data_IF_581517259784
#
_entry.id   IF_581517259784
#
_cell.length_a   1.000
_cell.length_b   1.000
_cell.length_c   1.000
_cell.angle_alpha   90.00
_cell.angle_beta   90.00
_cell.angle_gamma   90.00
#
_symmetry.space_group_name_H-M   'P 1'
#
loop_
_entity.id
_entity.type
_entity.pdbx_description
1 polymer ?
#
# COMPACT_ATOMS: atom_id res chain seq x y z
N UNK A 1 -15.14 -4.19 0.70
CA UNK A 1 -14.38 -3.53 -0.07
C UNK A 1 -14.77 -3.00 -1.78
N UNK A 2 -14.75 -1.92 -2.00
CA UNK A 2 -15.29 -1.53 -3.73
C UNK A 2 -14.42 -0.53 -4.28
N UNK A 3 -14.12 -0.78 -5.53
CA UNK A 3 -13.47 -0.41 -6.33
C UNK A 3 -13.81 0.64 -7.72
N UNK A 4 -13.60 1.22 -8.05
CA UNK A 4 -13.76 2.29 -9.36
C UNK A 4 -14.97 3.10 -8.97
N UNK A 5 -14.97 3.49 -7.25
CA UNK A 5 -15.97 4.61 -6.88
C UNK A 5 -15.82 6.41 -7.58
N UNK A 6 -14.48 6.60 -7.32
CA UNK A 6 -14.77 7.88 -8.05
C UNK A 6 -14.34 7.95 -9.59
N UNK A 7 -15.37 8.30 -10.65
CA UNK A 7 -15.56 8.17 -11.66
C UNK A 7 -14.96 8.71 -12.80
N UNK A 8 -13.50 10.13 -12.53
CA UNK A 8 -12.67 10.45 -13.57
C UNK A 8 -11.01 9.97 -12.93
N UNK A 9 -10.80 9.51 -12.19
CA UNK A 9 -9.94 9.01 -11.48
C UNK A 9 -9.47 7.23 -12.37
N UNK A 10 -7.76 7.34 -12.18
CA UNK A 10 -6.93 6.33 -13.12
C UNK A 10 -7.27 4.73 -12.50
N UNK A 11 -7.22 4.75 -10.96
CA UNK A 11 -8.22 3.45 -10.53
C UNK A 11 -8.63 4.01 -9.17
N UNK A 12 -9.32 3.34 -8.03
CA UNK A 12 -9.68 3.94 -6.85
C UNK A 12 -10.25 2.63 -6.05
N UNK A 13 -9.78 2.67 -5.10
CA UNK A 13 -10.95 1.95 -4.00
C UNK A 13 -11.11 2.58 -2.55
N UNK A 14 -12.12 1.82 -2.00
CA UNK A 14 -12.57 1.71 -0.65
C UNK A 14 -12.27 0.36 0.19
N UNK A 15 -10.92 0.57 0.96
CA UNK A 15 -10.62 -0.98 2.01
C UNK A 15 -11.57 -0.24 3.12
N UNK A 16 -12.15 -0.94 3.88
CA UNK A 16 -13.09 -1.47 4.95
C UNK A 16 -12.76 -2.28 5.84
N UNK A 17 -12.59 -2.11 6.98
CA UNK A 17 -12.26 -3.14 8.32
C UNK A 17 -12.84 -2.44 9.81
N UNK A 18 -14.14 -3.03 9.90
CA UNK A 18 -14.84 -2.44 10.98
C UNK A 18 -15.05 -0.92 10.79
N UNK A 19 -14.66 -0.13 11.91
CA UNK A 19 -14.57 1.42 11.58
C UNK A 19 -14.10 1.59 10.93
N UNK A 20 -12.60 1.26 10.36
CA UNK A 20 -11.55 1.70 10.01
C UNK A 20 -11.54 1.60 8.63
N UNK A 21 -11.60 2.77 7.80
CA UNK A 21 -11.88 2.91 6.36
C UNK A 21 -10.63 3.99 5.54
N UNK A 22 -10.25 3.45 4.44
CA UNK A 22 -8.97 3.98 3.67
C UNK A 22 -9.44 3.83 2.10
N UNK A 23 -9.70 5.57 1.52
CA UNK A 23 -9.85 5.54 0.31
C UNK A 23 -8.32 5.54 -0.35
N UNK A 24 -7.81 4.80 -1.22
CA UNK A 24 -7.18 5.03 -2.22
C UNK A 24 -7.19 5.22 -3.55
N UNK A 25 -6.69 6.04 -4.00
CA UNK A 25 -7.01 6.73 -5.56
C UNK A 25 -5.18 6.89 -6.39
N UNK A 26 -5.34 6.23 -7.51
CA UNK A 26 -4.25 5.58 -8.14
C UNK A 26 -4.15 6.83 -9.35
N UNK A 27 -3.13 7.30 -9.61
CA UNK A 27 -2.57 8.02 -10.65
C UNK A 27 -1.48 7.70 -12.14
N UNK A 28 -1.61 7.41 -12.90
CA UNK A 28 -0.56 7.06 -13.86
C UNK A 28 -0.22 8.08 -14.42
N UNK A 29 0.83 8.39 -15.11
CA UNK A 29 1.52 9.32 -15.32
C UNK A 29 3.09 9.20 -16.50
N UNK A 30 3.71 9.88 -17.06
CA UNK A 30 4.86 9.47 -17.93
C UNK A 30 5.58 9.43 -16.95
N UNK A 31 6.72 8.77 -17.36
CA UNK A 31 8.11 8.34 -16.59
C UNK A 31 8.99 10.23 -16.12
N UNK A 32 8.62 10.65 -16.83
CA UNK A 32 9.15 12.32 -16.78
C UNK A 32 8.55 12.62 -15.66
N UNK A 33 7.37 12.55 -15.31
CA UNK A 33 6.99 12.95 -13.75
C UNK A 33 7.12 11.98 -12.83
N UNK A 34 8.44 11.20 -12.78
CA UNK A 34 8.55 10.54 -11.47
C UNK A 34 9.74 11.20 -10.67
N UNK A 35 9.58 11.44 -9.24
CA UNK A 35 9.98 11.56 -8.51
C UNK A 35 12.02 11.48 -8.43
N UNK A 36 12.31 12.90 -8.50
CA UNK A 36 13.91 13.20 -8.71
C UNK A 36 13.85 13.16 -7.43
N UNK A 37 15.44 12.28 -6.42
CA UNK A 37 15.77 11.85 -5.82
C UNK A 37 17.38 12.67 -5.63
N UNK A 38 17.15 13.54 -5.07
CA UNK A 38 18.45 14.77 -4.59
C UNK A 38 19.16 13.92 -2.99
N UNK A 39 19.68 12.60 -3.15
CA UNK A 39 20.01 11.80 -1.95
C UNK A 39 21.47 11.18 -1.59
N UNK A 40 22.63 10.69 -1.05
CA UNK A 40 23.43 10.35 -1.05
C UNK A 40 23.51 8.50 -1.59
N UNK A 41 22.51 7.97 -1.79
CA UNK A 41 22.11 6.94 -2.35
C UNK A 41 22.01 7.19 -4.03
N UNK A 42 22.38 6.23 -4.89
CA UNK A 42 22.45 6.14 -5.87
C UNK A 42 21.22 5.96 -7.04
N UNK A 43 19.95 6.03 -6.20
CA UNK A 43 18.32 6.06 -6.85
C UNK A 43 18.04 7.54 -6.94
N UNK A 44 18.39 8.02 -8.31
CA UNK A 44 17.92 9.57 -9.18
C UNK A 44 16.53 9.33 -9.23
N UNK A 45 15.98 8.51 -9.04
CA UNK A 45 14.00 8.77 -9.65
C UNK A 45 13.65 7.81 -8.90
N UNK A 46 12.74 8.19 -8.55
CA UNK A 46 11.47 7.17 -7.83
C UNK A 46 9.90 7.32 -8.46
N UNK A 47 9.90 5.74 -9.19
CA UNK A 47 8.38 5.74 -10.56
C UNK A 47 7.49 5.58 -9.85
N UNK A 48 7.46 4.76 -8.33
CA UNK A 48 6.25 4.36 -7.49
C UNK A 48 6.29 5.27 -6.37
N UNK A 49 5.22 5.92 -6.35
CA UNK A 49 5.41 6.74 -4.77
C UNK A 49 3.66 6.42 -4.36
N UNK A 50 3.99 6.38 -2.84
CA UNK A 50 2.51 6.52 -2.32
C UNK A 50 2.65 7.48 -1.36
N UNK A 51 1.52 8.32 -1.05
CA UNK A 51 1.51 9.45 0.16
C UNK A 51 0.25 9.01 0.78
N UNK A 52 0.00 9.36 2.05
CA UNK A 52 -0.69 8.60 3.23
C UNK A 52 -1.02 10.13 4.03
N UNK A 53 -2.48 9.96 3.62
CA UNK A 53 -3.04 11.66 4.71
C UNK A 53 -4.16 10.72 5.62
N UNK A 54 -3.80 11.81 7.16
CA UNK A 54 -4.30 11.11 8.41
C UNK A 54 -4.73 12.16 8.65
N UNK A 55 -5.96 13.03 8.12
CA UNK A 55 -6.60 13.93 8.63
C UNK A 55 -7.45 13.74 10.03
N UNK A 56 -7.12 14.90 11.16
CA UNK A 56 -7.87 14.95 12.63
C UNK A 56 -9.45 14.24 12.83
N UNK A 57 -9.97 14.44 11.51
CA UNK A 57 -11.43 13.98 11.65
C UNK A 57 -11.84 12.78 11.33
N UNK A 58 -10.45 11.47 10.82
CA UNK A 58 -10.30 10.26 10.75
C UNK A 58 -10.05 10.18 12.54
N UNK A 59 -9.76 10.37 13.03
CA UNK A 59 -9.83 9.80 14.37
C UNK A 59 -10.79 10.82 15.12
N UNK A 60 -11.80 11.53 14.72
CA UNK A 60 -12.84 12.10 15.83
C UNK A 60 -12.22 13.74 16.47
N UNK A 61 -10.70 14.04 16.33
CA UNK A 61 -9.97 15.13 16.54
C UNK A 61 -10.70 16.29 15.65
N UNK A 62 -10.94 17.46 16.89
CA UNK A 62 -11.41 18.95 16.19
C UNK A 62 -9.48 19.59 16.11
N UNK A 63 -8.90 19.36 15.56
CA UNK A 63 -7.59 19.29 15.61
C UNK A 63 -6.87 20.39 14.22
N UNK A 64 -6.70 21.50 14.28
CA UNK A 64 -5.75 21.97 12.93
C UNK A 64 -5.53 21.08 12.16
N UNK A 65 -5.24 20.91 10.73
CA UNK A 65 -4.28 20.66 10.03
C UNK A 65 -3.11 21.20 9.67
N UNK A 66 -1.98 20.67 9.76
CA UNK A 66 -0.71 20.92 9.40
C UNK A 66 0.03 20.08 8.49
N UNK A 67 1.30 20.61 8.57
CA UNK A 67 1.68 19.66 7.27
C UNK A 67 2.24 18.62 7.76
N UNK A 68 2.36 17.24 6.66
CA UNK A 68 2.41 15.84 7.10
C UNK A 68 3.05 15.57 8.04
N UNK A 69 2.70 14.77 9.31
CA UNK A 69 3.77 14.14 10.15
C UNK A 69 4.24 13.37 9.94
N UNK A 70 5.38 12.49 10.90
CA UNK A 70 6.18 11.42 11.05
C UNK A 70 5.81 10.38 10.71
N UNK A 71 4.46 9.91 11.57
CA UNK A 71 3.74 8.60 10.65
C UNK A 71 3.14 8.40 9.86
N UNK A 72 2.53 10.03 8.82
CA UNK A 72 2.29 9.27 7.68
C UNK A 72 3.36 9.64 6.82
N UNK A 73 4.61 9.96 6.93
CA UNK A 73 5.83 9.52 5.80
C UNK A 73 5.69 8.29 6.37
N UNK A 74 5.61 7.54 7.93
CA UNK A 74 6.76 6.22 7.64
C UNK A 74 4.99 5.44 7.41
N UNK A 75 4.09 5.76 7.86
CA UNK A 75 2.80 4.83 7.45
C UNK A 75 3.08 4.74 5.44
N UNK A 76 3.30 5.93 4.38
CA UNK A 76 3.31 6.22 3.24
C UNK A 76 4.66 5.06 2.81
N UNK A 77 5.66 5.25 3.85
CA UNK A 77 6.71 4.43 3.50
C UNK A 77 6.62 3.24 3.45
N UNK A 78 5.68 2.66 4.21
CA UNK A 78 5.61 0.74 4.40
C UNK A 78 4.93 0.51 3.42
N UNK A 79 3.77 1.25 3.12
CA UNK A 79 3.01 1.12 1.83
C UNK A 79 3.83 1.05 0.69
N UNK A 80 4.80 1.92 -0.22
CA UNK A 80 5.59 1.76 -0.80
C UNK A 80 6.17 0.26 -0.60
N UNK A 81 7.26 -0.16 0.37
CA UNK A 81 8.02 -1.22 0.47
C UNK A 81 6.76 -2.42 0.39
N UNK A 82 5.86 -2.39 1.17
CA UNK A 82 5.54 -3.18 0.80
C UNK A 82 4.59 -4.04 -0.74
N UNK A 83 5.12 -2.98 -1.66
CA UNK A 83 4.23 -3.04 -3.19
C UNK A 83 5.08 -3.07 -4.09
N UNK A 84 6.58 -2.30 -4.04
CA UNK A 84 7.48 -2.30 -5.09
C UNK A 84 8.44 -3.58 -5.37
N UNK A 85 8.09 -4.35 -4.85
CA UNK A 85 8.59 -5.94 -5.31
C UNK A 85 7.54 -5.95 -6.06
N UNK A 86 5.92 -6.13 -6.45
CA UNK A 86 5.21 -5.94 -7.54
C UNK A 86 5.05 -5.92 -8.28
N UNK A 87 5.42 -4.18 -7.94
CA UNK A 87 5.31 -2.85 -9.04
C UNK A 87 5.96 -3.90 -10.63
N UNK A 88 5.07 -3.36 -11.83
CA UNK A 88 6.17 -3.94 -12.67
C UNK A 88 6.89 -3.70 -13.14
N UNK A 89 8.13 -4.10 -14.23
CA UNK A 89 9.01 -3.43 -15.03
C UNK A 89 8.43 -1.87 -15.64
N UNK A 90 9.82 -0.80 -16.06
CA UNK A 90 9.65 0.20 -16.83
C UNK A 90 9.23 -0.72 -18.07
N UNK A 91 9.63 -1.28 -18.37
CA UNK A 91 9.73 -2.20 -20.11
C UNK A 91 8.46 -2.63 -20.28
N UNK A 92 7.24 -3.29 -18.76
CA UNK A 92 6.39 -4.11 -19.02
C UNK A 92 5.36 -2.95 -18.69
N UNK A 93 5.42 -1.84 -18.05
CA UNK A 93 4.57 -0.69 -17.88
C UNK A 93 5.18 0.37 -17.70
N UNK A 94 5.55 1.37 -19.09
CA UNK A 94 6.58 2.46 -18.78
C UNK A 94 5.35 3.82 -18.61
N UNK A 95 5.25 3.72 -17.54
CA UNK A 95 4.44 4.82 -16.18
C UNK A 95 4.87 4.95 -14.74
N UNK A 96 4.82 6.33 -14.39
CA UNK A 96 4.54 6.95 -13.04
C UNK A 96 3.88 6.55 -12.32
N UNK A 97 3.82 5.94 -11.17
CA UNK A 97 2.66 5.51 -10.37
C UNK A 97 2.71 6.45 -9.04
N UNK A 98 1.26 6.99 -8.97
CA UNK A 98 1.02 8.10 -7.79
C UNK A 98 0.20 7.30 -6.94
N UNK A 99 -0.05 6.87 -6.42
CA UNK A 99 -1.07 6.43 -5.26
C UNK A 99 -1.28 7.39 -3.83
N UNK A 100 -2.22 7.89 -3.39
CA UNK A 100 -2.71 8.28 -2.36
C UNK A 100 -3.63 7.59 -1.60
N UNK A 101 -3.28 7.34 0.14
CA UNK A 101 -4.30 6.92 0.60
C UNK A 101 -4.94 7.80 1.62
N UNK A 102 -6.36 8.16 1.57
CA UNK A 102 -6.94 9.35 2.70
C UNK A 102 -7.22 8.08 3.62
N UNK A 103 -7.64 8.41 4.86
CA UNK A 103 -7.89 8.06 6.34
C UNK A 103 -9.13 8.52 6.23
N UNK A 104 -10.39 7.88 6.07
CA UNK A 104 -11.35 8.63 6.17
C UNK A 104 -12.01 8.34 7.53
N UNK A 105 -11.76 7.20 8.43
CA UNK A 105 -12.21 6.57 9.71
C UNK A 105 -10.92 5.91 9.92
N UNK A 106 -10.93 6.00 11.50
CA UNK A 106 -9.29 5.04 11.95
C UNK A 106 -9.91 4.44 13.29
N UNK A 107 -9.62 3.03 13.58
CA UNK A 107 -9.90 2.58 14.71
C UNK A 107 -8.80 1.77 14.45
N UNK A 108 -7.27 2.14 14.52
CA UNK A 108 -6.30 1.27 14.63
C UNK A 108 -5.99 0.52 12.92
N UNK A 109 -4.72 -0.25 13.00
CA UNK A 109 -4.09 -0.66 11.65
C UNK A 109 -4.68 -0.18 9.99
N UNK A 110 -4.57 1.36 10.28
CA UNK A 110 -4.92 2.06 9.16
C UNK A 110 -3.79 1.50 7.56
N UNK A 111 -2.47 1.80 8.74
CA UNK A 111 -1.28 1.32 7.37
C UNK A 111 -1.22 0.06 6.16
N UNK A 112 -2.44 -0.87 7.27
CA UNK A 112 -2.62 -2.06 6.70
C UNK A 112 -3.60 -2.09 5.59
N UNK A 113 -4.47 -1.48 6.15
CA UNK A 113 -6.01 -1.14 5.20
C UNK A 113 -5.29 -0.51 3.99
N UNK A 114 -4.43 0.74 3.97
CA UNK A 114 -4.01 1.66 2.94
C UNK A 114 -2.93 0.38 1.95
N UNK A 115 -2.59 -0.78 2.75
CA UNK A 115 -1.51 -1.34 1.44
C UNK A 115 -2.45 -2.70 0.75
N UNK A 116 -3.90 -2.64 1.44
CA UNK A 116 -4.77 -3.41 0.90
C UNK A 116 -5.78 -2.37 -0.14
N UNK A 117 -5.99 -1.29 0.63
CA UNK A 117 -6.66 -0.16 -0.55
C UNK A 117 -5.67 0.09 -2.05
N UNK A 118 -3.95 0.08 -1.90
CA UNK A 118 -3.58 0.71 -2.72
C UNK A 118 -3.67 -0.71 -3.44
N UNK A 119 -3.21 -1.56 -2.84
CA UNK A 119 -3.50 -3.03 -4.04
C UNK A 119 -4.71 -2.67 -5.05
N UNK A 120 -5.61 -2.55 -4.55
CA UNK A 120 -7.06 -2.75 -5.27
C UNK A 120 -6.95 -1.40 -5.99
N UNK A 121 -6.42 0.00 -6.01
CA UNK A 121 -6.57 1.28 -6.48
C UNK A 121 -5.52 0.63 -7.71
N UNK A 122 -4.83 0.47 -7.89
CA UNK A 122 -3.46 -0.29 -8.79
C UNK A 122 -4.41 -1.45 -9.35
N UNK A 123 -4.73 -2.38 -9.66
CA UNK A 123 -5.90 -3.17 -10.17
C UNK A 123 -6.58 -2.80 -10.59
N UNK A 124 -7.62 -1.47 -10.08
CA UNK A 124 -8.72 -0.68 -10.69
C UNK A 124 -8.18 -0.08 -12.08
N UNK A 125 -6.80 0.72 -11.82
CA UNK A 125 -6.10 1.48 -12.40
C UNK A 125 -5.89 0.29 -14.09
N UNK A 126 -5.75 -0.66 -13.74
CA UNK A 126 -5.00 -1.51 -14.95
C UNK A 126 -3.95 -1.73 -14.50
N UNK A 127 -2.91 -1.70 -13.66
CA UNK A 127 -1.72 -1.73 -13.34
C UNK A 127 -1.59 -3.34 -13.23
N UNK A 128 -0.48 -3.79 -13.84
CA UNK A 128 -0.53 -5.33 -13.94
C UNK A 128 0.29 -5.69 -12.83
N UNK A 129 -0.11 -5.89 -11.89
CA UNK A 129 0.87 -6.13 -10.02
C UNK A 129 1.30 -7.85 -10.84
N UNK A 130 2.56 -8.07 -10.11
CA UNK A 130 3.14 -9.26 -10.31
C UNK A 130 2.42 -10.22 -9.45
N UNK A 131 1.84 -9.84 -8.30
CA UNK A 131 0.89 -10.47 -7.19
C UNK A 131 -0.51 -9.51 -6.61
N UNK A 132 -1.35 -9.77 -6.22
CA UNK A 132 -1.89 -8.85 -4.54
C UNK A 132 -0.99 -9.20 -3.88
N UNK A 133 -1.28 -7.88 -3.29
CA UNK A 133 -0.90 -7.74 -1.32
C UNK A 133 -1.78 -7.16 -0.62
N UNK A 134 -1.74 -8.12 0.30
CA UNK A 134 -2.51 -7.61 1.59
C UNK A 134 -1.49 -7.37 2.53
N UNK A 135 -2.05 -6.86 3.64
CA UNK A 135 -1.58 -6.01 5.13
C UNK A 135 -2.50 -6.45 5.84
N UNK A 136 -1.78 -7.18 7.59
CA UNK A 136 -2.64 -7.48 8.55
C UNK A 136 -1.62 -6.73 9.43
N UNK A 137 -2.22 -6.07 10.93
CA UNK A 137 -1.10 -6.37 11.82
C UNK A 137 -1.55 -7.78 12.99
N UNK A 138 -0.38 -7.61 13.81
CA UNK A 138 -0.66 -9.00 15.22
C UNK A 138 0.14 -8.23 16.56
N UNK A 139 -0.67 -8.30 17.29
CA UNK A 139 -0.45 -7.66 18.68
C UNK A 139 -0.12 -8.51 19.51
N UNK A 140 0.58 -8.18 20.78
CA UNK A 140 0.84 -8.99 22.01
C UNK A 140 0.63 -8.95 23.09
N UNK A 141 -0.26 -9.65 24.25
CA UNK A 141 -0.47 -9.22 25.33
C UNK A 141 0.49 -10.44 25.86
N UNK A 142 1.68 -9.81 26.84
CA UNK A 142 2.44 -10.86 27.72
C UNK A 142 2.46 -10.84 29.47
N UNK A 143 2.26 -12.00 30.09
CA UNK A 143 2.03 -11.51 31.71
C UNK A 143 2.89 -12.91 31.76
N UNK A 144 4.40 -12.22 32.33
CA UNK A 144 5.75 -13.14 32.77
C UNK A 144 5.81 -14.47 31.63
N UNK A 145 5.83 -15.62 32.06
CA UNK A 145 6.46 -16.38 30.73
C UNK A 145 5.04 -16.62 29.99
N UNK A 146 3.87 -16.23 30.01
CA UNK A 146 2.53 -16.28 29.20
C UNK A 146 2.59 -15.44 28.48
N UNK A 147 2.06 -15.63 27.28
CA UNK A 147 2.02 -14.43 26.31
C UNK A 147 0.17 -14.95 25.49
N UNK A 148 0.18 -14.39 24.48
CA UNK A 148 -1.04 -14.08 22.96
C UNK A 148 -1.09 -13.53 22.56
N UNK A 149 -0.50 -13.80 21.03
CA UNK A 149 -0.91 -12.96 19.98
C UNK A 149 -2.17 -13.08 19.30
N UNK A 150 -2.68 -11.87 18.82
CA UNK A 150 -3.84 -11.51 18.12
C UNK A 150 -3.43 -11.14 16.91
N UNK A 151 -4.30 -10.74 16.06
CA UNK A 151 -4.82 -10.25 14.46
C UNK A 151 -5.41 -9.43 14.64
N UNK A 152 -5.17 -8.17 13.96
CA UNK A 152 -6.16 -7.17 13.11
C UNK A 152 -6.26 -6.36 14.46
N UNK A 153 -4.93 -5.32 15.10
CA UNK A 153 -4.72 -4.25 16.44
C UNK A 153 -5.85 -3.71 15.67
N UNK A 154 -6.90 -3.33 17.08
CA UNK A 154 -7.61 -2.33 17.45
C UNK A 154 -7.06 -0.51 17.97
N UNK A 155 -7.81 0.30 18.03
CA UNK A 155 -7.07 1.61 18.84
C UNK A 155 -6.55 1.22 20.05
N UNK A 156 -7.54 0.70 21.00
CA UNK A 156 -7.23 0.59 22.39
C UNK A 156 -6.04 -0.59 22.67
N UNK A 157 -5.73 -2.06 22.01
CA UNK A 157 -4.82 -2.58 21.47
C UNK A 157 -3.56 -2.25 21.23
N UNK A 158 -3.94 -1.32 20.28
CA UNK A 158 -2.06 -0.32 20.01
C UNK A 158 -1.41 0.85 21.02
N UNK A 159 -2.79 0.91 22.03
CA UNK A 159 -2.14 1.42 22.79
C UNK A 159 -1.30 1.14 24.52
N UNK A 160 -2.11 -0.53 24.65
CA UNK A 160 -1.78 -1.56 25.82
C UNK A 160 -0.80 -2.66 25.73
N UNK A 161 -0.76 -2.89 23.86
CA UNK A 161 -0.34 -4.21 23.63
C UNK A 161 1.35 -3.66 23.87
N UNK A 162 2.22 -4.88 23.93
CA UNK A 162 3.46 -4.68 23.84
C UNK A 162 4.50 -4.75 22.96
N UNK A 163 3.66 -4.94 21.97
CA UNK A 163 4.29 -5.40 20.22
C UNK A 163 2.48 -5.20 19.21
N UNK A 164 3.36 -4.06 18.22
CA UNK A 164 2.70 -3.91 16.93
C UNK A 164 3.64 -4.29 15.58
N UNK A 165 3.14 -5.29 15.42
CA UNK A 165 3.99 -6.42 14.48
C UNK A 165 2.85 -6.49 12.79
N UNK A 166 3.28 -5.59 11.73
CA UNK A 166 3.03 -5.87 10.79
C UNK A 166 3.25 -6.01 9.77
N UNK A 167 2.72 -7.13 8.80
CA UNK A 167 3.43 -7.96 8.23
C UNK A 167 2.10 -7.57 6.89
N UNK A 168 3.21 -7.52 5.62
CA UNK A 168 2.48 -7.31 4.13
C UNK A 168 3.13 -8.70 3.53
N UNK A 169 2.19 -8.57 2.13
CA UNK A 169 2.66 -9.97 1.47
C UNK A 169 1.56 -10.61 0.19
N UNK A 170 1.91 -11.40 0.01
CA UNK A 170 1.55 -12.28 -1.56
C UNK A 170 0.94 -13.17 -0.92
N UNK A 171 0.23 -14.44 -1.75
CA UNK A 171 0.20 -15.57 -1.13
C UNK A 171 1.64 -16.44 -1.29
N UNK A 172 2.47 -15.77 -2.11
CA UNK A 172 4.06 -16.75 -2.51
C UNK A 172 4.82 -15.92 -1.44
N UNK A 173 4.86 -15.36 -0.62
CA UNK A 173 6.09 -14.24 0.53
C UNK A 173 5.43 -13.21 0.94
N UNK A 174 6.61 -12.94 1.83
CA UNK A 174 6.61 -11.68 2.61
C UNK A 174 7.12 -10.06 1.60
N UNK A 175 6.73 -9.25 2.08
CA UNK A 175 6.84 -8.17 0.93
C UNK A 175 7.10 -6.82 1.87
N UNK A 176 6.93 -6.81 3.27
CA UNK A 176 7.19 -5.39 4.20
C UNK A 176 6.77 -6.34 5.44
N UNK A 177 7.84 -5.97 6.28
CA UNK A 177 7.39 -6.09 7.93
C UNK A 177 8.02 -4.93 8.45
N UNK A 178 7.19 -4.50 9.45
CA UNK A 178 7.13 -3.30 10.52
C UNK A 178 7.21 -3.81 11.81
N UNK A 179 8.01 -3.60 12.74
CA UNK A 179 8.18 -4.23 13.91
C UNK A 179 8.00 -3.34 15.11
N UNK A 180 6.88 -2.72 16.14
CA UNK A 180 7.13 -1.88 17.07
C UNK A 180 7.22 -2.69 18.57
N UNK A 181 8.25 -2.87 19.10
CA UNK A 181 8.27 -3.57 20.69
C UNK A 181 7.63 -1.99 21.68
N UNK A 182 7.07 -2.60 22.78
CA UNK A 182 7.43 -2.04 23.90
C UNK A 182 7.97 -2.81 24.89
N UNK A 183 8.80 -3.21 24.89
CA UNK A 183 9.67 -4.32 25.98
C UNK A 183 10.67 -4.49 25.15
N UNK A 184 11.41 -5.13 26.06
CA UNK A 184 13.05 -5.56 25.68
C UNK A 184 13.40 -7.06 25.10
N UNK A 185 12.60 -7.41 24.03
CA UNK A 185 12.76 -8.24 23.53
C UNK A 185 11.96 -9.53 23.22
N UNK A 186 11.50 -10.14 22.30
CA UNK A 186 10.59 -11.40 22.36
C UNK A 186 11.28 -12.80 22.13
N UNK A 187 10.65 -13.89 22.60
CA UNK A 187 10.76 -15.17 22.37
C UNK A 187 10.49 -15.29 20.97
N UNK A 188 11.51 -16.49 20.52
CA UNK A 188 11.71 -16.67 19.02
C UNK A 188 10.27 -17.36 18.69
N UNK A 189 9.28 -17.70 19.57
CA UNK A 189 7.90 -18.86 19.81
C UNK A 189 7.16 -17.91 19.42
N UNK A 190 7.34 -16.17 19.76
CA UNK A 190 6.24 -15.26 19.85
C UNK A 190 6.53 -15.09 18.04
N UNK A 191 7.52 -14.65 17.48
CA UNK A 191 7.73 -14.25 16.48
C UNK A 191 7.34 -15.69 15.25
N UNK A 192 7.61 -16.47 15.57
CA UNK A 192 7.14 -17.82 14.60
C UNK A 192 5.66 -17.63 14.86
N UNK A 193 5.11 -17.63 15.97
CA UNK A 193 3.43 -17.26 15.92
C UNK A 193 2.99 -16.56 15.04
N UNK A 194 3.30 -15.41 15.25
CA UNK A 194 2.79 -13.94 14.92
C UNK A 194 2.93 -14.48 13.17
N UNK A 195 4.21 -14.87 12.70
CA UNK A 195 4.58 -14.92 11.17
C UNK A 195 3.14 -16.22 10.57
N UNK A 196 2.94 -17.25 11.49
CA UNK A 196 1.98 -18.28 11.20
C UNK A 196 0.83 -17.39 11.15
N UNK A 197 -0.18 -16.66 12.18
CA UNK A 197 -1.07 -16.26 11.97
C UNK A 197 -1.73 -15.17 11.11
N UNK A 198 -0.18 -14.09 10.90
CA UNK A 198 -0.48 -13.14 9.76
C UNK A 198 -0.79 -13.70 8.77
N UNK A 199 0.16 -14.55 8.34
CA UNK A 199 -0.18 -15.49 7.34
C UNK A 199 -1.20 -15.59 6.71
N UNK A 200 -1.84 -16.79 7.56
CA UNK A 200 -3.18 -17.05 7.28
C UNK A 200 -3.97 -16.24 7.15
N UNK A 201 -4.05 -15.07 8.16
CA UNK A 201 -5.05 -13.90 8.07
C UNK A 201 -5.15 -12.93 6.87
N UNK A 202 -3.57 -12.65 6.12
CA UNK A 202 -3.53 -12.12 4.82
C UNK A 202 -3.87 -13.00 3.75
N UNK A 203 -3.80 -14.28 4.06
CA UNK A 203 -4.37 -15.47 2.42
C UNK A 203 -5.95 -15.01 2.35
N UNK A 204 -6.66 -15.09 3.79
CA UNK A 204 -8.33 -14.79 4.43
C UNK A 204 -8.51 -13.44 3.99
N UNK A 205 -8.18 -12.26 3.95
CA UNK A 205 -7.80 -11.13 3.09
C UNK A 205 -7.81 -10.94 2.04
N UNK A 206 -6.72 -11.53 1.39
CA UNK A 206 -6.68 -11.74 -0.21
C UNK A 206 -8.36 -12.23 -1.05
N UNK A 207 -8.45 -13.87 -0.52
CA UNK A 207 -9.11 -14.62 -0.71
C UNK A 207 -10.88 -14.21 -0.96
N UNK A 208 -11.32 -13.86 0.22
CA UNK A 208 -12.55 -13.37 1.01
C UNK A 208 -12.96 -11.94 0.78
N UNK A 209 -11.76 -10.86 1.21
CA UNK A 209 -12.31 -10.04 0.76
C UNK A 209 -11.26 -9.16 -0.20
N UNK A 210 -10.36 -8.87 -0.76
CA UNK A 210 -10.08 -8.68 -2.57
C UNK A 210 -10.26 -9.04 -3.50
N UNK A 211 -10.24 -10.26 -3.59
CA UNK A 211 -10.20 -10.52 -4.45
C UNK A 211 -11.82 -11.05 -5.06
N UNK A 212 -12.61 -10.80 -4.28
CA UNK A 212 -14.04 -10.94 -4.36
C UNK A 212 -14.62 -9.62 -5.01
N UNK A 213 -13.71 -8.28 -4.22
CA UNK A 213 -14.17 -7.28 -5.17
C UNK A 213 -13.50 -7.12 -6.32
N UNK A 214 -12.31 -7.53 -6.78
CA UNK A 214 -11.76 -7.20 -7.93
C UNK A 214 -10.82 -8.63 -8.06
N UNK A 215 -10.76 -9.56 -8.68
CA UNK A 215 -10.25 -11.16 -8.51
C UNK A 215 -8.68 -10.87 -9.62
N UNK A 216 -9.15 -9.74 -10.71
CA UNK A 216 -7.84 -9.15 -11.45
C UNK A 216 -7.60 -7.97 -11.79
N UNK A 217 -6.29 -7.16 -12.05
CA UNK A 217 -6.03 -6.26 -12.56
C UNK A 217 -6.71 -5.86 -13.68
N UNK A 218 -7.26 -5.02 -14.20
CA UNK A 218 -8.44 -4.60 -15.35
C UNK A 218 -7.82 -4.30 -16.45
N UNK A 219 -8.39 -4.96 -17.76
CA UNK A 219 -7.23 -5.25 -19.24
C UNK A 219 -6.78 -3.89 -19.52
N UNK A 220 -7.73 -2.76 -19.31
CA UNK A 220 -7.58 -1.91 -20.09
C UNK A 220 -7.40 -0.54 -18.84
N UNK A 221 -6.66 0.51 -19.45
CA UNK A 221 -6.59 1.47 -18.37
C UNK A 221 -7.53 2.65 -19.10
N UNK A 222 -8.09 3.40 -17.70
CA UNK A 222 -8.95 3.92 -17.49
C UNK A 222 -8.83 4.82 -18.24
N UNK A 223 -10.32 5.78 -19.45
CA UNK A 223 -10.45 6.15 -20.42
C UNK A 223 -9.75 7.85 -19.95
N UNK A 224 -9.27 8.24 -19.09
CA UNK A 224 -8.60 9.72 -18.47
C UNK A 224 -7.46 9.36 -18.02
N UNK A 225 -6.56 8.30 -18.43
CA UNK A 225 -5.26 8.09 -18.26
C UNK A 225 -4.61 8.28 -19.64
N UNK A 226 -3.13 8.32 -19.05
CA UNK A 226 -2.54 8.92 -20.49
C UNK A 226 -2.32 7.56 -21.33
N UNK A 227 -2.22 7.42 -22.37
CA UNK A 227 -1.98 6.30 -23.23
C UNK A 227 -0.20 6.31 -23.78
N UNK A 228 0.56 5.45 -23.16
CA UNK A 228 2.16 5.41 -23.70
C UNK A 228 2.07 3.89 -25.26
N UNK A 229 2.09 4.35 -26.31
CA UNK A 229 2.82 3.75 -27.54
C UNK A 229 4.07 3.51 -27.33
N UNK A 230 4.51 2.56 -27.27
CA UNK A 230 5.67 2.38 -27.89
C UNK A 230 6.16 1.90 -29.39
N UNK A 231 7.17 2.59 -29.75
CA UNK A 231 7.24 2.21 -31.34
C UNK A 231 9.19 2.33 -31.47
N UNK A 232 9.63 1.22 -32.75
CA UNK A 232 10.61 0.98 -33.19
C UNK A 232 10.72 1.78 -34.13
N UNK A 233 11.73 2.74 -34.49
CA UNK A 233 11.88 3.71 -35.70
C UNK A 233 13.27 3.03 -36.05
N UNK A 234 13.46 3.58 -37.22
CA UNK A 234 15.41 3.46 -38.07
C UNK A 234 15.32 4.73 -37.51
N UNK A 235 16.66 4.86 -36.65
CA UNK A 235 17.14 5.93 -36.14
C UNK A 235 17.66 7.54 -37.61
N UNK A 236 17.80 6.74 -38.21
CA UNK A 236 17.72 8.08 -39.16
C UNK A 236 16.39 8.71 -39.64
N UNK A 237 15.76 8.00 -39.04
CA UNK A 237 14.20 8.66 -39.17
C UNK A 237 13.57 9.62 -37.86
N UNK A 238 14.30 9.43 -37.14
CA UNK A 238 14.00 10.28 -35.52
C UNK A 238 13.72 11.40 -35.70
N UNK A 239 14.48 12.21 -37.11
CA UNK A 239 13.74 13.53 -37.08
C UNK A 239 12.53 13.94 -37.96
N UNK A 240 11.80 13.36 -38.50
CA UNK A 240 10.75 12.62 -39.38
C UNK A 240 9.80 12.84 -38.33
N UNK A 241 9.83 11.97 -37.38
CA UNK A 241 8.60 11.56 -36.47
C UNK A 241 8.40 12.74 -35.03
N UNK A 242 10.01 13.45 -34.72
CA UNK A 242 9.66 14.55 -34.26
C UNK A 242 8.99 15.14 -34.04
N UNK A 243 9.63 15.89 -35.51
CA UNK A 243 9.32 16.99 -36.41
C UNK A 243 10.50 18.37 -35.98
N UNK A 244 10.32 19.40 -36.67
CA UNK A 244 11.50 20.15 -37.20
C UNK A 244 11.22 21.04 -36.00
#
# INVERSE_FOLDING_TARGET
SEVGIIPRVHGSALFTRGQTQVLSIATLATLSMSQKLDTIWEEEEKRFMHHYNMPSYSTGEARASRSTGRREYGHGALVEKALESVIPSVEDFPYTIRVVSEILSSNGSTSQGSICGTTLALMDAGVPLKAPVAGISCGLIQDGDNFTTFIDIQGVEDFHGEMDFKVAGTKTGITAIQMDLKNDGLKHEIVKEALEITREARYQILDEVMLKALPEPRKELAKSAPKMIQMKINPDKIREVIGS
#
